data_IF_007036021033
#
_entry.id   IF_007036021033
#
_cell.length_a   1.000
_cell.length_b   1.000
_cell.length_c   1.000
_cell.angle_alpha   90.00
_cell.angle_beta   90.00
_cell.angle_gamma   90.00
#
_symmetry.space_group_name_H-M   'P 1'
#
loop_
_entity.id
_entity.type
_entity.pdbx_description
1 polymer ?
#
# COMPACT_ATOMS: atom_id res chain seq x y z
N UNK A 1 25.53 2.24 26.97
CA UNK A 1 24.97 2.50 25.50
C UNK A 1 23.97 1.99 24.83
N UNK A 2 23.43 2.79 25.09
CA UNK A 2 21.87 2.51 24.81
C UNK A 2 21.43 2.27 23.02
N UNK A 3 21.33 0.86 22.99
CA UNK A 3 21.03 0.49 21.76
C UNK A 3 19.83 1.39 21.15
N UNK A 4 19.88 2.45 20.46
CA UNK A 4 19.09 2.76 19.26
C UNK A 4 18.32 1.94 18.27
N UNK A 5 17.39 1.22 18.91
CA UNK A 5 16.65 0.64 18.05
C UNK A 5 16.61 1.24 17.03
N UNK A 6 16.63 0.43 15.98
CA UNK A 6 16.63 0.76 14.48
C UNK A 6 15.55 1.58 14.09
N UNK A 7 15.64 2.86 14.48
CA UNK A 7 14.53 3.84 14.02
C UNK A 7 13.80 3.42 12.46
N UNK A 8 12.91 2.90 12.17
CA UNK A 8 12.36 2.21 10.67
C UNK A 8 12.42 3.06 9.90
N UNK A 9 13.48 3.13 8.86
CA UNK A 9 13.27 4.43 7.75
C UNK A 9 11.90 5.11 7.37
N UNK A 10 11.77 5.99 7.27
CA UNK A 10 10.17 6.32 6.93
C UNK A 10 9.54 5.78 5.77
N UNK A 11 9.15 5.07 5.89
CA UNK A 11 8.21 4.20 4.85
C UNK A 11 8.08 5.27 3.31
N UNK A 12 8.66 5.13 2.58
CA UNK A 12 8.32 6.48 1.16
C UNK A 12 6.89 6.72 1.26
N UNK A 13 6.37 7.72 1.77
CA UNK A 13 4.78 7.89 1.42
C UNK A 13 4.52 7.71 0.13
N UNK A 14 3.29 7.49 -0.44
CA UNK A 14 3.31 6.76 -1.71
C UNK A 14 1.97 8.07 -1.80
N UNK A 15 1.84 8.54 -3.26
CA UNK A 15 0.90 9.76 -3.41
C UNK A 15 0.65 9.16 -4.48
N UNK A 16 -0.57 9.75 -5.16
CA UNK A 16 -1.71 9.71 -6.12
C UNK A 16 -1.13 10.62 -7.01
N UNK A 17 -0.46 9.98 -8.25
CA UNK A 17 -0.10 10.71 -9.28
C UNK A 17 -0.85 12.01 -9.59
N UNK A 18 -2.26 11.94 -10.03
CA UNK A 18 -3.41 12.64 -10.08
C UNK A 18 -3.51 13.91 -9.38
N UNK A 19 -4.04 13.07 -8.35
CA UNK A 19 -4.61 14.21 -7.36
C UNK A 19 -3.56 14.22 -6.31
N UNK A 20 -2.71 13.98 -6.19
CA UNK A 20 -1.26 14.47 -5.24
C UNK A 20 -1.14 13.80 -3.66
N UNK A 21 -2.77 13.19 -3.21
CA UNK A 21 -2.97 12.75 -2.00
C UNK A 21 -2.58 11.82 -1.77
N UNK A 22 -1.86 11.23 0.02
CA UNK A 22 -0.96 10.18 0.25
C UNK A 22 -2.08 9.10 -0.10
N UNK A 23 -1.45 7.86 -0.29
CA UNK A 23 -2.35 6.97 -1.04
C UNK A 23 -1.94 5.48 0.29
N UNK A 24 -2.52 5.12 0.62
CA UNK A 24 -2.18 3.78 1.57
C UNK A 24 -1.11 2.71 0.99
N UNK A 25 -0.02 1.91 1.48
CA UNK A 25 0.52 1.14 0.69
C UNK A 25 0.07 0.00 0.78
N UNK A 26 0.27 -1.10 -0.55
CA UNK A 26 -0.12 -2.45 -0.69
C UNK A 26 1.40 -3.15 -1.07
N UNK A 27 0.41 -4.57 -0.22
CA UNK A 27 1.50 -5.63 -0.47
C UNK A 27 1.03 -6.09 -1.66
N UNK A 28 1.93 -6.18 -3.08
CA UNK A 28 1.51 -7.31 -3.62
C UNK A 28 2.00 -8.17 -4.12
N UNK A 29 1.86 -9.70 -4.07
CA UNK A 29 2.26 -10.91 -4.55
C UNK A 29 3.17 -11.05 -5.77
N UNK A 30 4.48 -11.22 -6.00
CA UNK A 30 4.76 -11.56 -7.51
C UNK A 30 5.62 -12.70 -7.15
N UNK A 31 5.64 -13.06 -8.38
CA UNK A 31 5.99 -14.73 -8.18
C UNK A 31 7.21 -14.57 -9.36
N UNK A 32 8.55 -14.92 -8.77
CA UNK A 32 9.92 -15.13 -9.29
C UNK A 32 10.13 -16.28 -8.60
N UNK A 33 10.79 -16.68 -10.32
CA UNK A 33 11.70 -18.19 -10.54
C UNK A 33 10.86 -19.27 -9.13
N UNK A 34 9.78 -19.35 -9.22
CA UNK A 34 8.77 -20.27 -8.59
C UNK A 34 9.00 -19.80 -6.63
N UNK A 35 9.50 -18.55 -6.20
CA UNK A 35 8.81 -18.08 -5.18
C UNK A 35 8.39 -16.71 -4.71
N UNK A 36 7.45 -16.54 -4.08
CA UNK A 36 6.40 -15.52 -3.85
C UNK A 36 7.25 -14.07 -3.34
N UNK A 37 7.62 -13.49 -3.54
CA UNK A 37 8.31 -11.78 -3.56
C UNK A 37 7.28 -11.18 -3.01
N UNK A 38 7.46 -10.33 -1.76
CA UNK A 38 6.14 -8.93 -1.41
C UNK A 38 6.64 -8.10 -2.30
N UNK A 39 5.63 -7.17 -2.74
CA UNK A 39 6.05 -6.15 -3.60
C UNK A 39 5.35 -4.90 -2.77
N UNK A 40 6.11 -3.81 -2.15
CA UNK A 40 5.20 -2.69 -1.59
C UNK A 40 5.29 -1.78 -2.68
N UNK A 41 3.56 -1.46 -2.56
CA UNK A 41 3.77 -0.45 -3.98
C UNK A 41 2.55 0.54 -3.82
N UNK A 42 2.35 1.99 -4.74
CA UNK A 42 1.34 2.44 -3.93
C UNK A 42 -0.03 1.71 -3.97
N UNK A 43 -0.99 1.88 -3.25
CA UNK A 43 -2.46 1.30 -3.39
C UNK A 43 -3.35 2.21 -4.10
N UNK A 44 -4.40 1.81 -4.32
CA UNK A 44 -5.21 2.53 -5.11
C UNK A 44 -5.79 3.60 -4.98
N UNK A 45 -5.97 4.91 -5.50
CA UNK A 45 -6.95 6.07 -5.04
C UNK A 45 -8.29 5.77 -4.03
N UNK A 46 -8.86 6.14 -3.14
CA UNK A 46 -10.11 6.50 -2.74
C UNK A 46 -10.23 7.52 -2.43
N UNK A 47 -10.11 9.05 -3.26
CA UNK A 47 -10.63 9.87 -3.45
C UNK A 47 -11.68 10.14 -4.09
N UNK A 48 -12.47 10.45 -3.83
CA UNK A 48 -13.54 10.27 -4.92
C UNK A 48 -14.01 11.46 -6.16
N UNK A 49 -13.24 12.18 -5.96
CA UNK A 49 -12.64 13.80 -6.74
C UNK A 49 -11.96 13.48 -7.66
N UNK A 50 -11.19 12.16 -7.56
CA UNK A 50 -10.19 11.75 -8.44
C UNK A 50 -10.89 10.88 -9.82
N UNK A 51 -9.74 11.66 -10.90
CA UNK A 51 -10.20 10.80 -11.91
C UNK A 51 -9.41 9.30 -11.64
N UNK A 52 -8.43 9.29 -11.06
CA UNK A 52 -8.16 7.68 -10.91
C UNK A 52 -8.84 7.13 -9.31
N UNK A 53 -10.05 7.15 -9.22
CA UNK A 53 -10.98 6.92 -8.00
C UNK A 53 -11.09 5.65 -8.02
N UNK A 54 -10.40 4.80 -7.41
CA UNK A 54 -11.00 3.19 -7.25
C UNK A 54 -11.72 3.17 -5.91
N UNK A 55 -13.24 2.55 -6.06
CA UNK A 55 -13.73 2.17 -4.68
C UNK A 55 -13.33 1.08 -4.08
N UNK A 56 -13.08 1.09 -2.38
CA UNK A 56 -12.89 0.43 -1.62
C UNK A 56 -13.13 -1.30 -1.83
N UNK A 57 -12.55 -2.33 -2.60
CA UNK A 57 -13.50 -3.92 -2.10
C UNK A 57 -14.15 -3.89 -0.88
N UNK A 58 -15.41 -4.07 -0.99
CA UNK A 58 -15.65 -5.08 0.56
C UNK A 58 -14.88 -5.99 1.00
N UNK A 59 -14.56 -5.96 2.10
CA UNK A 59 -14.31 -6.63 2.75
C UNK A 59 -15.00 -7.98 3.30
N UNK A 60 -14.92 -9.28 2.50
CA UNK A 60 -15.84 -10.55 2.95
C UNK A 60 -16.16 -10.56 4.02
N UNK A 61 -17.44 -10.82 4.54
CA UNK A 61 -17.78 -11.06 5.64
C UNK A 61 -17.40 -11.99 6.11
N UNK A 62 -16.93 -12.36 7.77
CA UNK A 62 -16.21 -13.80 8.15
C UNK A 62 -17.57 -14.47 8.13
N UNK A 63 -17.07 -15.77 7.97
CA UNK A 63 -18.38 -17.19 8.32
C UNK A 63 -18.52 -16.98 9.69
N UNK A 64 -19.63 -17.74 9.74
CA UNK A 64 -19.81 -17.59 11.30
C UNK A 64 -18.81 -18.78 12.09
#
# INVERSE_FOLDING_TARGET
MTSHMRETEPRAEHVCPVCRRTVHSEITRHKTLGVFVPLWGPGPCHNPDCAAYEPARPRPRPRP
#
